data_IF_927590911407
#
_entry.id   IF_927590911407
#
_cell.length_a   1.000
_cell.length_b   1.000
_cell.length_c   1.000
_cell.angle_alpha   90.00
_cell.angle_beta   90.00
_cell.angle_gamma   90.00
#
_symmetry.space_group_name_H-M   'P 1'
#
loop_
_entity.id
_entity.type
_entity.pdbx_description
1 polymer ?
#
# COMPACT_ATOMS: atom_id res chain seq x y z
N UNK A 1 -1.69 -0.95 10.75
CA UNK A 1 -2.18 -0.41 9.92
C UNK A 1 -3.90 0.26 10.29
N UNK A 2 -4.07 -1.43 10.41
CA UNK A 2 -5.97 -0.59 10.76
C UNK A 2 -6.53 -0.04 11.93
N UNK A 3 -5.55 0.68 12.67
CA UNK A 3 -6.19 1.16 13.88
C UNK A 3 -5.66 2.68 13.97
N UNK A 4 -5.35 2.93 12.65
CA UNK A 4 -5.59 4.61 12.77
C UNK A 4 -6.11 5.06 11.09
N UNK A 5 -6.48 4.24 10.52
CA UNK A 5 -7.09 4.80 8.93
C UNK A 5 -7.93 6.12 9.50
N UNK A 6 -8.33 6.44 10.03
CA UNK A 6 -9.14 7.47 10.87
C UNK A 6 -8.42 8.78 10.95
N UNK A 7 -7.12 8.56 10.90
CA UNK A 7 -5.77 9.34 11.81
C UNK A 7 -5.24 10.05 10.19
N UNK A 8 -5.32 9.39 9.05
CA UNK A 8 -3.84 9.85 7.86
C UNK A 8 -4.60 11.15 7.58
N UNK A 9 -3.83 12.29 8.32
CA UNK A 9 -4.01 13.39 7.34
C UNK A 9 -2.70 13.04 6.11
N UNK A 10 -3.13 13.00 4.42
CA UNK A 10 -2.43 12.87 3.74
C UNK A 10 -2.13 11.25 3.13
N UNK A 11 -1.34 11.40 2.55
CA UNK A 11 -0.49 9.91 1.87
C UNK A 11 0.42 9.09 3.01
N UNK A 12 -0.21 7.72 3.18
CA UNK A 12 1.23 6.80 3.67
C UNK A 12 1.63 6.48 2.89
N UNK A 13 3.60 6.39 2.92
CA UNK A 13 4.65 6.37 2.20
C UNK A 13 5.19 5.31 3.08
N UNK A 14 5.68 4.24 2.03
CA UNK A 14 6.52 3.02 2.50
C UNK A 14 7.20 2.45 1.27
N UNK A 15 8.66 2.88 1.61
CA UNK A 15 9.48 2.89 0.21
C UNK A 15 10.57 2.02 0.97
N UNK A 16 11.43 1.12 -0.16
CA UNK A 16 12.62 0.56 0.13
C UNK A 16 13.50 1.23 0.09
N UNK A 17 14.92 0.91 0.75
CA UNK A 17 15.60 2.12 0.91
C UNK A 17 16.20 2.38 -0.80
N UNK A 18 16.07 1.49 -1.69
CA UNK A 18 16.25 1.06 -2.93
C UNK A 18 15.67 1.32 -3.93
N UNK A 19 14.18 1.73 -3.56
CA UNK A 19 13.60 2.55 -4.35
C UNK A 19 12.38 1.47 -5.10
N UNK A 20 13.03 0.47 -4.91
CA UNK A 20 12.13 -1.09 -5.84
C UNK A 20 11.25 -1.15 -5.74
N UNK A 21 11.04 -0.83 -4.53
CA UNK A 21 9.32 -1.12 -4.07
C UNK A 21 8.94 -0.20 -3.19
N UNK A 22 8.25 0.71 -3.66
CA UNK A 22 7.19 1.50 -3.09
C UNK A 22 5.29 1.84 -2.81
N UNK A 23 5.26 1.44 -1.74
CA UNK A 23 3.62 1.84 -1.40
C UNK A 23 3.25 2.41 -0.75
N UNK A 24 2.56 3.22 -1.29
CA UNK A 24 1.55 4.71 -1.38
C UNK A 24 0.16 4.41 -0.86
N UNK A 25 -0.54 4.78 0.22
CA UNK A 25 -1.77 4.72 0.91
C UNK A 25 -2.35 6.33 1.08
N UNK A 26 -3.23 6.42 0.25
CA UNK A 26 -4.09 8.10 0.40
C UNK A 26 -5.27 7.63 0.58
N UNK A 27 -6.25 8.43 0.90
CA UNK A 27 -7.90 8.24 0.91
C UNK A 27 -8.36 9.75 0.51
N UNK A 28 -9.73 9.77 -0.03
CA UNK A 28 -10.34 10.50 -0.94
C UNK A 28 -11.29 11.11 0.41
N UNK A 29 -11.82 12.44 0.35
CA UNK A 29 -13.03 13.23 1.04
C UNK A 29 -14.58 12.21 1.49
N UNK A 30 -14.30 11.13 0.84
CA UNK A 30 -15.63 9.84 0.91
C UNK A 30 -15.17 8.93 1.25
N UNK A 31 -13.86 8.63 1.71
CA UNK A 31 -13.78 7.61 2.53
C UNK A 31 -12.88 6.39 1.82
N UNK A 32 -12.89 6.43 0.30
CA UNK A 32 -12.31 5.32 -0.40
C UNK A 32 -10.67 5.52 0.06
N UNK A 33 -9.87 4.20 -0.07
CA UNK A 33 -8.47 4.06 0.21
C UNK A 33 -8.38 3.46 -0.87
N UNK A 34 -6.98 4.43 -1.36
CA UNK A 34 -6.41 3.87 -2.36
C UNK A 34 -4.89 3.33 -2.39
N UNK A 35 -4.36 2.32 -2.23
CA UNK A 35 -3.53 1.47 -2.21
C UNK A 35 -2.45 1.64 -3.52
N UNK A 36 -1.47 2.10 -3.64
CA UNK A 36 -0.50 2.22 -4.49
C UNK A 36 0.45 1.49 -4.21
N UNK A 37 1.18 0.42 -5.00
CA UNK A 37 2.23 -0.26 -5.11
C UNK A 37 3.04 -0.15 -6.63
N UNK A 38 4.11 -0.02 -6.53
CA UNK A 38 4.95 0.62 -7.52
C UNK A 38 6.12 -0.89 -7.07
N UNK A 39 6.51 -0.73 -8.06
CA UNK A 39 7.57 -2.29 -8.10
C UNK A 39 8.37 -1.86 -9.43
N UNK A 40 9.65 -2.07 -9.40
CA UNK A 40 11.25 -1.99 -10.43
C UNK A 40 12.18 -3.24 -9.88
N UNK A 41 12.32 -3.28 -11.38
CA UNK A 41 14.19 -4.31 -11.02
C UNK A 41 14.84 -3.38 -11.20
N UNK A 42 15.11 -2.23 -11.38
CA UNK A 42 16.22 -1.21 -10.81
C UNK A 42 15.75 0.46 -11.31
N UNK A 43 16.88 0.91 -10.70
CA UNK A 43 16.38 2.60 -11.00
C UNK A 43 16.95 2.94 -12.21
N UNK A 44 16.85 2.55 -13.42
CA UNK A 44 16.67 2.94 -14.58
C UNK A 44 15.75 3.09 -15.62
N UNK A 45 15.34 3.87 -16.47
CA UNK A 45 14.08 3.77 -17.10
C UNK A 45 13.62 2.40 -18.28
N UNK A 46 14.63 2.03 -18.39
CA UNK A 46 14.69 1.16 -18.98
C UNK A 46 14.35 0.03 -18.67
N UNK A 47 14.35 -0.43 -17.11
CA UNK A 47 13.65 -1.39 -16.49
C UNK A 47 12.59 -1.52 -16.07
N UNK A 48 12.08 -2.74 -15.80
CA UNK A 48 10.70 -2.56 -16.09
C UNK A 48 9.80 -2.53 -14.84
N UNK A 49 8.98 -1.51 -14.83
CA UNK A 49 7.60 -1.43 -13.74
C UNK A 49 6.67 -1.51 -14.22
N UNK A 50 6.13 -2.27 -12.70
CA UNK A 50 4.74 -2.60 -12.57
C UNK A 50 4.32 -1.56 -11.14
N UNK A 51 3.31 -1.10 -11.50
CA UNK A 51 2.18 0.20 -10.79
C UNK A 51 0.60 -0.62 -10.89
N UNK A 52 0.44 -0.92 -9.76
CA UNK A 52 -0.63 -1.50 -9.35
C UNK A 52 -1.58 -0.18 -8.56
N UNK A 53 -3.01 -0.08 -8.57
CA UNK A 53 -3.81 0.92 -7.35
C UNK A 53 -4.74 -0.41 -7.32
N UNK A 54 -4.80 -0.35 -5.87
CA UNK A 54 -6.21 -1.30 -5.58
C UNK A 54 -6.99 -0.33 -4.80
N UNK A 55 -7.87 0.12 -5.22
CA UNK A 55 -9.16 0.77 -4.82
C UNK A 55 -9.95 -0.86 -3.41
N UNK A 56 -10.08 0.08 -2.10
CA UNK A 56 -10.75 -0.47 -0.99
C UNK A 56 -11.21 0.48 -0.33
N UNK A 57 -12.26 0.11 0.44
CA UNK A 57 -13.50 0.62 1.59
C UNK A 57 -12.47 0.52 3.06
N UNK A 58 -12.49 1.90 3.47
CA UNK A 58 -12.12 1.89 4.69
C UNK A 58 -12.57 0.62 6.06
N UNK A 59 -13.38 -0.15 5.76
CA UNK A 59 -14.46 -0.78 6.79
C UNK A 59 -13.43 -2.25 5.72
N UNK A 60 -12.85 -2.40 4.97
CA UNK A 60 -12.34 -3.69 4.47
C UNK A 60 -10.50 -3.41 4.41
N UNK A 61 -9.78 -2.79 5.25
CA UNK A 61 -8.51 -2.63 5.64
C UNK A 61 -8.23 -3.59 6.77
N UNK A 62 -9.14 -4.14 7.45
CA UNK A 62 -8.92 -5.55 8.54
C UNK A 62 -8.53 -6.61 8.23
N UNK A 63 -9.65 -6.71 7.33
CA UNK A 63 -10.08 -8.22 6.57
C UNK A 63 -8.56 -8.20 5.51
N UNK A 64 -8.20 -6.95 4.93
CA UNK A 64 -7.21 -7.14 3.61
C UNK A 64 -6.11 -7.00 4.71
N UNK A 65 -5.35 -6.58 5.89
CA UNK A 65 -4.65 -6.68 6.82
C UNK A 65 -4.12 -8.14 7.02
N UNK A 66 -5.17 -8.86 7.84
CA UNK A 66 -5.74 -10.12 8.30
C UNK A 66 -5.18 -10.67 7.07
N UNK A 67 -5.73 -10.66 6.18
CA UNK A 67 -5.44 -11.77 4.55
C UNK A 67 -4.06 -11.75 4.00
N UNK A 68 -3.35 -10.27 4.44
CA UNK A 68 -1.93 -10.57 3.90
C UNK A 68 -0.55 -10.65 4.95
N UNK A 69 -0.99 -11.01 6.38
CA UNK A 69 -0.60 -11.75 7.32
C UNK A 69 -0.63 -12.83 6.91
N UNK A 70 -1.81 -13.27 7.17
CA UNK A 70 -1.61 -14.98 6.82
C UNK A 70 -1.20 -15.16 5.40
N UNK A 71 -0.97 -14.63 4.42
CA UNK A 71 -0.29 -14.89 3.36
C UNK A 71 0.93 -14.62 2.98
N UNK A 72 1.65 -13.42 3.84
CA UNK A 72 3.37 -13.77 4.08
C UNK A 72 3.69 -14.13 5.11
N UNK A 73 3.01 -15.47 5.65
CA UNK A 73 3.36 -15.94 7.12
C UNK A 73 3.70 -14.98 8.39
N UNK A 74 3.34 -13.54 8.46
CA UNK A 74 3.95 -12.96 9.53
C UNK A 74 2.91 -12.92 10.37
N UNK A 75 1.70 -13.68 10.69
CA UNK A 75 0.91 -14.19 11.42
C UNK A 75 2.02 -14.19 13.09
N UNK A 76 1.88 -13.60 13.96
CA UNK A 76 2.44 -14.06 15.29
C UNK A 76 1.00 -13.45 16.22
#
# INVERSE_FOLDING_TARGET
>A
MARQWAGWSGELVWESLEGELAIRCSRDRVGHIFIRVELRSGPYTEDWRVVVTVLAEAGQLETIARRAEMFFGCAG
#
